data_IF_412610461060
#
_entry.id   IF_412610461060
#
_cell.length_a   1.000
_cell.length_b   1.000
_cell.length_c   1.000
_cell.angle_alpha   90.00
_cell.angle_beta   90.00
_cell.angle_gamma   90.00
#
_symmetry.space_group_name_H-M   'P 1'
#
loop_
_entity.id
_entity.type
_entity.pdbx_description
1 polymer ?
#
# COMPACT_ATOMS: atom_id res chain seq x y z
N UNK A 1 -7.76 5.14 -17.00
CA UNK A 1 -7.68 5.40 -15.64
C UNK A 1 -6.33 5.56 -15.45
N UNK A 2 -5.86 6.45 -14.92
CA UNK A 2 -4.46 6.69 -14.28
C UNK A 2 -4.23 5.80 -13.17
N UNK A 3 -3.08 5.30 -12.84
CA UNK A 3 -2.66 4.39 -11.86
C UNK A 3 -1.16 5.63 -11.46
N UNK A 4 -0.51 6.12 -10.23
CA UNK A 4 0.16 6.96 -9.99
C UNK A 4 0.86 5.89 -9.33
N UNK A 5 2.12 5.27 -9.48
CA UNK A 5 2.75 4.24 -8.68
C UNK A 5 2.29 2.94 -9.05
N UNK A 6 2.21 3.12 -10.65
CA UNK A 6 1.38 1.91 -11.21
C UNK A 6 2.35 0.81 -11.65
N UNK A 7 3.97 0.79 -11.83
CA UNK A 7 4.65 -0.01 -11.57
C UNK A 7 5.21 -0.42 -10.07
N UNK A 8 5.04 -0.22 -9.28
CA UNK A 8 4.86 -0.87 -7.50
C UNK A 8 4.52 -1.85 -7.25
N UNK A 9 4.98 -2.13 -5.97
CA UNK A 9 4.22 -3.76 -5.38
C UNK A 9 2.75 -3.93 -5.91
N UNK A 10 1.87 -3.47 -5.53
CA UNK A 10 0.20 -3.07 -5.07
C UNK A 10 -0.05 -2.43 -6.95
N UNK A 11 0.51 -1.55 -7.58
CA UNK A 11 0.53 -1.35 -8.58
C UNK A 11 0.26 -2.25 -10.04
N UNK A 12 1.01 -2.67 -9.82
CA UNK A 12 0.98 -4.05 -11.23
C UNK A 12 0.08 -4.83 -11.13
N UNK A 13 -0.25 -5.56 -9.54
CA UNK A 13 -1.76 -5.86 -9.54
C UNK A 13 -2.99 -5.35 -10.26
N UNK A 14 -3.23 -3.90 -9.75
CA UNK A 14 -4.13 -3.36 -9.75
C UNK A 14 -4.31 -3.05 -11.40
N UNK A 15 -3.25 -2.77 -11.86
CA UNK A 15 -3.39 -1.89 -13.46
C UNK A 15 -3.60 -3.91 -14.13
N UNK A 16 -3.03 -5.14 -13.79
CA UNK A 16 -3.30 -5.89 -14.49
C UNK A 16 -5.11 -6.35 -14.14
N UNK A 17 -5.47 -5.92 -13.01
CA UNK A 17 -7.04 -6.12 -12.71
C UNK A 17 -7.73 -5.32 -13.33
N UNK A 18 -7.81 -3.88 -13.70
CA UNK A 18 -7.71 -2.73 -14.45
C UNK A 18 -8.03 -3.13 -15.98
N UNK A 19 -6.83 -3.86 -16.71
CA UNK A 19 -6.53 -4.08 -17.92
C UNK A 19 -7.77 -5.36 -18.12
N UNK A 20 -7.70 -6.56 -17.62
CA UNK A 20 -8.37 -7.73 -17.40
C UNK A 20 -10.06 -7.37 -17.63
N UNK A 21 -10.26 -5.96 -16.77
CA UNK A 21 -11.62 -5.48 -17.33
C UNK A 21 -11.95 -4.33 -18.59
N UNK A 22 -10.95 -4.63 -19.41
CA UNK A 22 -11.64 -3.73 -20.34
C UNK A 22 -11.20 -2.29 -20.33
N UNK A 23 -10.44 -1.84 -18.89
CA UNK A 23 -9.86 -0.57 -19.03
C UNK A 23 -8.81 -0.30 -19.65
N UNK A 24 -8.42 0.73 -20.39
CA UNK A 24 -7.81 1.89 -20.49
C UNK A 24 -6.86 2.52 -19.48
N UNK A 25 -5.24 1.84 -19.21
CA UNK A 25 -4.73 2.31 -18.20
C UNK A 25 -3.26 2.79 -18.54
N UNK A 26 -3.64 3.90 -18.35
CA UNK A 26 -1.93 4.93 -17.99
C UNK A 26 -1.36 4.68 -16.73
N UNK A 27 -0.01 4.55 -16.77
CA UNK A 27 0.94 4.76 -15.58
C UNK A 27 1.55 5.76 -14.97
N UNK A 28 1.67 6.39 -14.28
CA UNK A 28 2.91 7.66 -14.26
C UNK A 28 3.94 6.90 -12.25
N UNK A 29 4.63 6.61 -13.29
CA UNK A 29 5.82 6.06 -11.84
C UNK A 29 7.49 6.45 -12.34
N UNK A 30 8.00 6.57 -11.50
CA UNK A 30 9.62 7.07 -12.05
C UNK A 30 10.83 5.89 -11.49
N UNK A 31 9.98 4.44 -11.64
CA UNK A 31 10.84 3.23 -11.22
C UNK A 31 11.87 3.17 -10.12
N UNK A 32 11.89 4.32 -9.25
CA UNK A 32 12.39 4.32 -7.99
C UNK A 32 12.34 2.78 -7.47
N UNK A 33 11.33 1.88 -7.37
CA UNK A 33 11.23 1.00 -6.46
C UNK A 33 10.65 0.60 -7.45
N UNK A 34 9.50 0.66 -8.45
CA UNK A 34 8.50 0.12 -9.65
C UNK A 34 9.69 -0.68 -10.51
N UNK A 35 8.95 -1.52 -11.22
CA UNK A 35 9.02 -2.32 -12.58
C UNK A 35 8.83 -2.04 -13.55
N UNK A 36 9.15 -1.68 -14.48
CA UNK A 36 8.31 -1.38 -15.99
C UNK A 36 7.99 -2.96 -16.67
N UNK A 37 8.57 -4.26 -16.52
CA UNK A 37 8.70 -5.31 -16.73
C UNK A 37 7.97 -6.37 -15.97
N UNK A 38 6.89 -5.49 -15.05
CA UNK A 38 5.36 -6.23 -14.14
C UNK A 38 4.41 -5.81 -14.87
N UNK A 39 4.32 -4.34 -15.16
CA UNK A 39 3.32 -4.06 -16.58
C UNK A 39 2.58 -4.89 -18.01
N UNK A 40 1.51 -5.23 -18.04
CA UNK A 40 0.85 -5.64 -18.90
C UNK A 40 1.11 -5.53 -19.91
N UNK A 41 1.53 -6.17 -21.20
CA UNK A 41 2.04 -5.23 -22.40
C UNK A 41 0.86 -4.31 -22.98
N UNK A 42 1.18 -2.97 -23.41
CA UNK A 42 0.44 -2.08 -24.07
C UNK A 42 -0.08 -1.13 -23.06
N UNK A 43 0.34 -1.49 -21.78
CA UNK A 43 0.47 -0.29 -20.47
C UNK A 43 0.88 1.12 -20.85
N UNK A 44 0.02 1.91 -21.07
CA UNK A 44 0.74 3.02 -21.33
C UNK A 44 1.48 3.72 -20.13
N UNK A 45 3.06 3.55 -20.20
CA UNK A 45 3.77 4.02 -19.06
C UNK A 45 4.38 5.79 -19.44
N UNK A 46 3.74 6.24 -18.67
CA UNK A 46 4.83 7.78 -18.18
C UNK A 46 5.72 7.86 -17.48
N UNK A 47 6.97 7.51 -17.95
CA UNK A 47 8.38 7.53 -16.83
C UNK A 47 8.16 8.98 -16.18
N UNK A 48 8.19 9.16 -15.01
CA UNK A 48 8.24 10.58 -14.10
C UNK A 48 7.54 10.34 -13.34
N UNK A 49 8.22 11.48 -12.40
CA UNK A 49 7.82 11.63 -10.74
C UNK A 49 6.37 12.40 -10.49
N UNK A 50 6.00 11.94 -9.99
CA UNK A 50 4.38 12.75 -9.23
C UNK A 50 4.42 14.43 -9.08
N UNK A 51 6.12 15.11 -8.12
CA UNK A 51 6.44 15.78 -8.09
C UNK A 51 6.09 16.56 -9.53
N UNK A 52 6.71 16.16 -10.24
CA UNK A 52 6.64 16.97 -11.81
C UNK A 52 5.62 16.79 -12.19
N UNK A 53 5.13 18.46 -12.71
CA UNK A 53 3.89 18.90 -13.06
C UNK A 53 3.55 18.27 -14.54
N UNK A 54 4.98 18.70 -15.48
CA UNK A 54 4.82 18.27 -16.98
C UNK A 54 4.05 16.87 -16.90
N UNK A 55 5.22 16.23 -16.03
CA UNK A 55 4.87 14.69 -15.92
C UNK A 55 3.00 13.92 -15.69
N UNK A 56 2.71 15.13 -14.48
CA UNK A 56 1.74 14.88 -14.19
C UNK A 56 0.71 14.81 -15.59
N UNK A 57 0.46 16.46 -16.16
CA UNK A 57 -0.31 16.89 -16.84
C UNK A 57 0.16 15.60 -18.16
N UNK A 58 1.08 15.49 -18.53
CA UNK A 58 0.97 13.73 -19.57
C UNK A 58 0.22 12.51 -19.06
N UNK A 59 0.44 12.29 -18.27
CA UNK A 59 0.25 10.92 -17.37
C UNK A 59 -1.74 11.25 -17.55
N UNK A 60 -2.11 12.93 -17.34
CA UNK A 60 -3.79 13.20 -17.14
C UNK A 60 -4.34 13.10 -18.04
N UNK A 61 -3.80 13.30 -19.62
CA UNK A 61 -4.21 13.45 -20.70
C UNK A 61 -4.90 12.02 -21.21
N UNK A 62 -6.67 12.21 -21.52
CA UNK A 62 -7.57 11.04 -21.80
C UNK A 62 -8.03 10.64 -20.65
N UNK A 63 -7.86 11.29 -19.34
CA UNK A 63 -8.16 10.44 -18.05
C UNK A 63 -9.49 10.48 -17.61
N UNK A 64 -10.14 9.97 -17.03
CA UNK A 64 -11.61 10.02 -16.53
C UNK A 64 -11.26 9.39 -14.95
N UNK A 65 -10.61 8.65 -14.63
CA UNK A 65 -10.33 8.34 -13.35
C UNK A 65 -8.95 7.95 -12.69
N UNK A 66 -8.86 8.48 -11.34
CA UNK A 66 -7.43 8.38 -10.73
C UNK A 66 -6.95 7.51 -9.78
N UNK A 67 -6.18 6.51 -9.57
CA UNK A 67 -5.76 5.82 -8.49
C UNK A 67 -4.38 6.32 -8.08
N UNK A 68 -4.44 7.12 -7.17
CA UNK A 68 -3.18 7.60 -6.46
C UNK A 68 -2.37 6.75 -5.56
N UNK A 69 -1.35 5.69 -5.91
CA UNK A 69 -0.63 4.54 -5.17
C UNK A 69 0.87 4.99 -5.12
N UNK A 70 1.79 6.16 -6.07
CA UNK A 70 2.54 6.65 -6.04
C UNK A 70 2.84 7.57 -4.13
N UNK A 71 3.88 6.71 -4.09
CA UNK A 71 4.64 7.16 -2.34
C UNK A 71 5.82 6.50 -2.14
N UNK A 72 6.47 7.28 -1.25
CA UNK A 72 7.63 6.61 -0.69
C UNK A 72 6.80 6.06 0.89
N UNK A 73 6.96 4.66 1.14
CA UNK A 73 6.34 3.70 1.89
C UNK A 73 7.58 3.16 2.62
N UNK A 74 7.70 3.89 3.78
CA UNK A 74 8.66 3.25 4.95
C UNK A 74 8.24 4.28 6.31
N UNK A 75 7.82 3.31 7.37
CA UNK A 75 7.78 4.17 7.97
C UNK A 75 8.89 4.30 9.23
N UNK A 76 10.12 4.03 9.22
CA UNK A 76 11.57 3.31 9.57
C UNK A 76 12.16 4.65 8.34
N UNK A 77 12.29 4.48 7.21
CA UNK A 77 13.08 5.12 6.47
C UNK A 77 12.37 7.03 6.20
N UNK A 78 11.26 6.91 6.66
CA UNK A 78 10.77 8.29 7.15
C UNK A 78 11.43 9.02 7.97
N UNK A 79 11.81 7.92 8.73
CA UNK A 79 12.10 8.74 10.36
C UNK A 79 14.09 9.22 9.76
N UNK A 80 14.16 8.44 8.83
CA UNK A 80 16.21 8.81 8.45
C UNK A 80 16.10 10.07 7.62
N UNK A 81 14.93 9.77 6.40
CA UNK A 81 14.63 11.26 5.29
C UNK A 81 12.91 11.54 5.40
N UNK A 82 12.74 12.86 6.76
CA UNK A 82 11.39 13.37 6.59
C UNK A 82 11.11 14.06 5.29
N UNK A 83 11.91 14.52 5.00
CA UNK A 83 11.80 15.75 4.14
C UNK A 83 11.06 15.09 2.77
N UNK A 84 12.15 13.75 2.03
CA UNK A 84 11.80 13.49 1.01
C UNK A 84 10.35 12.41 1.47
N UNK A 85 10.07 12.13 2.17
CA UNK A 85 8.73 11.59 3.04
C UNK A 85 7.61 12.64 2.22
N UNK A 86 7.68 13.84 2.98
CA UNK A 86 6.85 14.86 2.97
C UNK A 86 7.02 15.29 1.10
N UNK A 87 8.19 15.57 0.73
CA UNK A 87 8.13 16.26 -0.75
C UNK A 87 6.79 15.00 -1.54
N UNK A 88 7.17 13.73 -1.47
CA UNK A 88 6.71 12.53 -2.45
C UNK A 88 5.06 12.90 -1.97
N UNK A 89 5.00 12.06 -0.35
CA UNK A 89 3.66 11.67 0.10
C UNK A 89 2.43 13.21 0.12
N UNK A 90 2.90 14.29 -0.18
CA UNK A 90 2.70 15.26 0.34
C UNK A 90 2.42 16.03 -0.67
N UNK A 91 3.78 16.57 -0.97
CA UNK A 91 3.79 17.68 -2.50
C UNK A 91 3.56 16.85 -3.70
N UNK A 92 3.67 15.75 -3.95
CA UNK A 92 3.28 14.96 -5.17
C UNK A 92 2.08 14.68 -4.91
N UNK A 93 1.21 14.38 -3.69
CA UNK A 93 -0.17 14.37 -4.01
C UNK A 93 -1.08 15.88 -4.05
N UNK A 94 -0.49 16.92 -3.92
CA UNK A 94 -0.58 18.12 -4.20
C UNK A 94 -0.61 18.64 -5.76
N UNK A 95 0.75 18.00 -6.00
CA UNK A 95 0.35 18.11 -7.30
C UNK A 95 -0.24 17.30 -8.80
N UNK A 96 -0.73 16.59 -7.89
CA UNK A 96 -1.55 15.20 -8.46
C UNK A 96 -3.24 15.67 -8.63
N UNK A 97 -3.43 16.44 -7.87
CA UNK A 97 -4.86 17.76 -7.25
C UNK A 97 -4.98 18.81 -8.16
N UNK A 98 -3.97 19.26 -8.29
CA UNK A 98 -3.65 20.59 -9.02
C UNK A 98 -3.48 20.36 -10.43
N UNK A 99 -2.99 19.30 -11.04
CA UNK A 99 -3.30 18.98 -12.56
C UNK A 99 -4.56 18.36 -12.38
N UNK A 100 -5.12 17.86 -11.58
CA UNK A 100 -6.49 17.34 -11.61
C UNK A 100 -7.76 18.37 -12.22
N UNK A 101 -7.02 19.25 -11.42
CA UNK A 101 -7.99 20.41 -11.35
C UNK A 101 -7.72 21.32 -12.14
N UNK A 102 -6.60 21.54 -13.09
CA UNK A 102 -6.05 22.36 -14.25
C UNK A 102 -6.98 21.23 -15.47
N UNK A 103 -7.16 19.86 -15.79
CA UNK A 103 -7.63 19.19 -16.58
C UNK A 103 -9.11 19.37 -16.40
N UNK A 104 -9.96 19.44 -15.41
CA UNK A 104 -11.20 19.61 -15.12
C UNK A 104 -11.68 21.16 -15.91
N UNK A 105 -10.62 22.02 -15.33
CA UNK A 105 -11.06 23.41 -15.78
C UNK A 105 -10.53 23.39 -17.51
N UNK A 106 -9.97 22.62 -17.97
CA UNK A 106 -9.93 22.49 -19.70
C UNK A 106 -10.84 21.89 -20.19
N UNK A 107 -11.95 21.24 -19.59
CA UNK A 107 -13.03 20.42 -19.69
C UNK A 107 -13.18 19.00 -19.85
N UNK A 108 -11.85 18.57 -19.23
CA UNK A 108 -11.81 17.26 -19.15
C UNK A 108 -12.59 16.17 -18.26
N UNK A 109 -13.17 15.63 -18.43
CA UNK A 109 -14.07 14.75 -17.54
C UNK A 109 -13.43 13.75 -16.94
N UNK A 110 -12.35 14.25 -15.41
CA UNK A 110 -11.79 13.40 -14.32
C UNK A 110 -13.13 13.55 -13.22
N UNK A 111 -13.77 12.23 -13.29
CA UNK A 111 -15.16 11.88 -12.61
C UNK A 111 -14.60 11.46 -11.01
N UNK A 112 -13.87 10.14 -11.04
CA UNK A 112 -13.27 9.88 -9.84
C UNK A 112 -11.86 9.72 -9.48
N UNK A 113 -11.42 10.19 -8.16
CA UNK A 113 -9.82 9.73 -7.58
C UNK A 113 -10.17 9.15 -6.10
N UNK A 114 -9.08 7.93 -6.41
CA UNK A 114 -9.20 7.24 -4.97
C UNK A 114 -7.75 7.51 -4.72
N UNK A 115 -7.20 7.94 -3.19
CA UNK A 115 -6.13 7.69 -2.59
C UNK A 115 -6.05 6.68 -1.53
N UNK A 116 -4.57 6.07 -1.97
CA UNK A 116 -3.81 4.94 -1.52
C UNK A 116 -3.48 5.40 0.43
N UNK A 117 -3.92 5.93 1.13
CA UNK A 117 -3.37 6.17 2.61
C UNK A 117 -3.20 4.40 3.13
N UNK A 118 -2.80 4.93 4.90
CA UNK A 118 -1.78 3.58 5.30
C UNK A 118 -2.97 3.82 6.64
N UNK A 119 -2.93 2.33 7.30
CA UNK A 119 -3.18 2.58 8.59
C UNK A 119 -2.24 2.85 9.65
N UNK A 120 -1.13 3.48 9.01
CA UNK A 120 0.05 4.02 9.87
C UNK A 120 -0.37 5.71 10.40
N UNK A 121 -1.64 6.09 9.63
CA UNK A 121 -2.11 7.33 10.64
C UNK A 121 -3.10 7.11 11.59
N UNK A 122 -3.36 6.18 12.16
CA UNK A 122 -4.03 5.79 13.42
C UNK A 122 -3.30 5.91 14.76
N UNK A 123 -3.45 6.38 15.82
CA UNK A 123 -2.87 6.03 17.50
C UNK A 123 -2.80 4.48 17.64
N UNK A 124 -2.34 4.03 18.56
CA UNK A 124 -2.21 2.90 18.84
C UNK A 124 -3.97 2.20 18.78
N UNK A 125 -4.13 1.06 18.56
CA UNK A 125 -5.65 0.51 18.99
C UNK A 125 -5.24 -0.36 20.22
N UNK A 126 -6.96 -0.59 20.79
CA UNK A 126 -6.87 -1.08 21.89
C UNK A 126 -6.67 -2.83 21.77
N UNK A 127 -6.19 -3.61 22.88
CA UNK A 127 -5.81 -5.17 22.80
C UNK A 127 -6.69 -5.81 21.98
N UNK A 128 -8.16 -5.71 22.63
CA UNK A 128 -9.41 -6.60 21.91
C UNK A 128 -10.05 -5.57 20.70
N UNK A 129 -9.81 -4.06 20.34
CA UNK A 129 -10.13 -3.41 19.25
C UNK A 129 -10.22 -3.35 18.50
N UNK A 130 -11.33 -3.10 17.18
CA UNK A 130 -10.72 -3.14 16.01
C UNK A 130 -10.41 -1.08 15.98
N UNK A 131 -9.59 -0.96 14.74
CA UNK A 131 -9.65 0.48 14.05
C UNK A 131 -10.52 0.57 13.45
N UNK A 132 -11.38 1.46 13.95
CA UNK A 132 -12.53 2.08 12.62
C UNK A 132 -12.39 3.01 12.54
N UNK A 133 -12.48 4.08 11.34
CA UNK A 133 -12.34 5.06 10.56
C UNK A 133 -12.14 6.37 10.99
N UNK A 134 -12.94 6.13 11.96
CA UNK A 134 -13.87 7.70 13.19
C UNK A 134 -12.43 7.62 14.36
N UNK A 135 -11.60 6.59 14.14
CA UNK A 135 -10.50 6.11 15.37
C UNK A 135 -9.65 7.61 15.46
N UNK A 136 -9.02 7.78 16.50
CA UNK A 136 -8.23 8.92 17.10
C UNK A 136 -6.80 8.94 15.79
N UNK A 137 -6.68 9.54 14.94
CA UNK A 137 -5.35 10.03 13.68
C UNK A 137 -4.36 10.52 14.83
N UNK A 138 -3.44 9.84 15.22
CA UNK A 138 -2.09 10.26 15.90
C UNK A 138 -1.28 9.72 15.27
N UNK A 139 -0.80 9.93 13.92
CA UNK A 139 0.87 8.83 13.71
C UNK A 139 1.99 9.18 14.37
N UNK A 140 2.41 8.03 14.57
CA UNK A 140 3.77 8.09 14.96
C UNK A 140 5.52 7.93 13.97
N UNK A 141 4.82 8.41 12.90
CA UNK A 141 6.25 8.07 12.07
C UNK A 141 6.01 9.51 11.22
N UNK A 142 7.12 10.17 10.67
CA UNK A 142 6.84 10.95 9.36
C UNK A 142 5.82 10.77 8.20
N UNK A 143 6.00 9.39 7.85
CA UNK A 143 5.13 8.60 6.84
C UNK A 143 3.65 8.73 7.32
N UNK A 144 3.19 8.21 8.33
CA UNK A 144 1.71 8.69 8.78
C UNK A 144 1.31 9.88 8.85
N UNK A 145 2.57 11.18 9.41
CA UNK A 145 2.34 12.47 9.18
C UNK A 145 1.55 12.75 7.61
N UNK A 146 2.98 12.46 6.80
CA UNK A 146 2.44 12.39 5.27
C UNK A 146 1.10 11.95 4.51
N UNK A 147 1.38 10.64 5.03
CA UNK A 147 -0.30 9.89 4.88
C UNK A 147 -1.46 10.57 5.38
N UNK A 148 -1.68 11.30 6.31
CA UNK A 148 -2.53 11.85 7.43
C UNK A 148 -3.31 13.38 6.70
N UNK A 149 -2.23 13.87 6.12
CA UNK A 149 -1.62 15.36 5.17
C UNK A 149 -2.47 14.98 4.03
N UNK A 150 -2.11 14.38 3.18
CA UNK A 150 -2.53 13.58 1.97
C UNK A 150 -3.97 13.57 1.84
N UNK A 151 -4.26 12.62 3.00
CA UNK A 151 -6.14 12.30 2.95
C UNK A 151 -6.67 13.78 3.06
N UNK A 152 -5.86 14.81 4.07
CA UNK A 152 -7.15 16.15 4.24
C UNK A 152 -7.01 16.78 2.58
N UNK A 153 -6.02 16.93 2.31
CA UNK A 153 -5.50 17.65 1.04
C UNK A 153 -6.77 16.85 0.04
N UNK A 154 -6.77 15.53 -0.32
CA UNK A 154 -7.14 14.86 -0.80
C UNK A 154 -8.77 15.21 -0.85
N UNK A 155 -9.48 15.52 0.13
CA UNK A 155 -10.99 15.57 0.35
C UNK A 155 -10.76 16.85 -0.09
N UNK A 156 -10.53 17.85 0.49
CA UNK A 156 -10.13 18.92 0.24
C UNK A 156 -10.42 19.57 -1.64
N UNK A 157 -9.55 19.22 -2.09
CA UNK A 157 -9.25 19.40 -3.10
C UNK A 157 -9.74 18.14 -4.25
N UNK A 158 -10.71 17.05 -4.34
CA UNK A 158 -11.54 16.55 -5.04
C UNK A 158 -12.92 17.39 -5.00
N UNK A 159 -13.12 17.54 -3.85
CA UNK A 159 -14.61 18.74 -3.54
C UNK A 159 -14.57 19.68 -4.26
N UNK A 160 -13.40 20.29 -4.14
CA UNK A 160 -13.14 21.81 -4.96
C UNK A 160 -13.39 21.68 -6.29
N UNK A 161 -12.36 20.67 -7.13
CA UNK A 161 -12.95 20.30 -8.17
C UNK A 161 -13.60 20.01 -8.87
N UNK A 162 -14.67 19.30 -7.91
CA UNK A 162 -16.00 18.42 -8.29
C UNK A 162 -15.61 17.10 -8.45
N UNK A 163 -14.45 16.49 -8.22
CA UNK A 163 -14.35 15.37 -8.27
C UNK A 163 -14.62 13.95 -7.09
N UNK A 164 -15.27 12.74 -7.56
CA UNK A 164 -15.92 12.07 -6.50
C UNK A 164 -14.16 11.97 -5.82
N UNK A 165 -13.96 12.07 -5.06
CA UNK A 165 -12.84 11.64 -3.92
C UNK A 165 -13.13 10.86 -2.99
N UNK A 166 -12.37 9.39 -2.51
CA UNK A 166 -12.09 8.58 -1.59
C UNK A 166 -10.72 8.47 -1.27
N UNK A 167 -10.95 8.01 0.12
CA UNK A 167 -9.55 7.87 0.66
C UNK A 167 -9.55 6.02 0.71
N UNK A 168 -8.60 5.18 1.05
CA UNK A 168 -8.41 3.71 1.16
C UNK A 168 -7.37 3.77 2.15
N UNK A 169 -7.49 3.42 3.57
CA UNK A 169 -6.24 3.27 4.67
C UNK A 169 -6.18 1.61 4.24
N UNK A 170 -5.15 1.73 4.01
CA UNK A 170 -4.46 0.21 3.36
C UNK A 170 -3.58 -0.14 4.72
N UNK A 171 -3.90 -1.56 5.37
CA UNK A 171 -3.39 -2.36 6.42
C UNK A 171 -2.31 -2.95 6.22
N UNK A 172 -1.49 -4.13 6.38
CA UNK A 172 -0.64 -4.42 6.00
C UNK A 172 -0.64 -5.41 4.63
N UNK A 173 0.00 -5.00 3.19
CA UNK A 173 -0.39 -5.71 2.08
C UNK A 173 0.61 -6.98 2.29
N UNK A 174 0.79 -7.89 1.48
CA UNK A 174 1.74 -8.71 1.17
C UNK A 174 0.99 -9.73 0.35
N UNK A 175 2.30 -10.25 -0.38
CA UNK A 175 1.46 -11.00 -1.44
C UNK A 175 2.61 -11.67 -2.91
N UNK A 176 2.54 -12.18 -4.09
CA UNK A 176 3.42 -12.04 -5.05
C UNK A 176 3.99 -10.64 -5.29
N UNK A 177 5.30 -10.81 -5.83
CA UNK A 177 5.99 -9.65 -6.29
C UNK A 177 6.22 -8.43 -5.46
N UNK A 178 5.95 -8.66 -3.80
CA UNK A 178 6.50 -7.89 -2.87
C UNK A 178 8.01 -7.65 -3.00
N UNK A 179 8.61 -6.88 -2.47
CA UNK A 179 9.95 -6.78 -2.91
C UNK A 179 10.37 -6.56 -1.76
N UNK A 180 11.73 -7.64 -0.68
CA UNK A 180 12.24 -7.08 0.03
C UNK A 180 12.44 -5.65 0.30
N UNK A 181 12.70 -4.93 1.49
CA UNK A 181 13.22 -3.65 1.84
C UNK A 181 13.52 -3.94 2.93
N UNK A 182 14.74 -2.73 3.72
CA UNK A 182 14.96 -3.16 5.04
C UNK A 182 13.98 -2.64 6.02
N UNK A 183 12.81 -1.89 5.27
CA UNK A 183 12.12 -1.25 6.14
C UNK A 183 10.43 -1.55 5.99
N UNK A 184 10.31 -2.68 5.26
CA UNK A 184 8.72 -3.36 4.57
C UNK A 184 8.74 -4.92 4.19
N UNK A 185 7.55 -5.16 5.20
CA UNK A 185 7.87 -6.75 4.80
C UNK A 185 8.43 -7.29 5.26
N UNK A 186 7.43 -7.56 7.07
CA UNK A 186 7.97 -8.61 8.08
C UNK A 186 8.27 -10.13 7.26
N UNK A 187 7.04 -10.58 6.39
CA UNK A 187 7.07 -11.76 5.92
C UNK A 187 8.12 -12.02 5.12
N UNK A 188 8.38 -11.40 4.25
CA UNK A 188 9.74 -11.10 2.86
C UNK A 188 11.41 -11.08 3.63
N UNK A 189 11.41 -10.66 5.23
CA UNK A 189 12.02 -10.34 5.48
C UNK A 189 12.60 -11.87 6.28
N UNK A 190 11.68 -12.21 6.94
CA UNK A 190 11.49 -13.53 7.54
C UNK A 190 11.72 -15.03 6.76
N UNK A 191 11.38 -14.59 5.85
CA UNK A 191 11.37 -15.77 4.44
C UNK A 191 12.92 -15.69 3.64
N UNK A 192 13.45 -14.28 3.87
CA UNK A 192 15.25 -13.88 2.97
C UNK A 192 15.66 -14.79 4.35
N UNK A 193 15.64 -14.73 5.05
CA UNK A 193 16.70 -14.96 6.36
C UNK A 193 16.39 -16.59 6.63
N UNK A 194 15.05 -16.91 6.68
CA UNK A 194 15.40 -18.66 6.59
C UNK A 194 15.66 -18.89 5.09
N UNK A 195 15.69 -18.74 3.94
CA UNK A 195 16.24 -19.01 3.11
C UNK A 195 18.02 -19.23 2.92
N UNK A 196 18.52 -17.91 3.76
CA UNK A 196 20.18 -17.49 4.38
C UNK A 196 19.94 -18.69 5.01
N UNK A 197 19.49 -19.71 5.47
CA UNK A 197 20.03 -20.66 6.69
C UNK A 197 20.18 -19.73 8.23
N UNK A 198 19.25 -18.70 8.13
CA UNK A 198 19.13 -18.08 9.40
C UNK A 198 17.76 -17.71 10.40
N UNK A 199 17.31 -17.83 11.52
CA UNK A 199 16.33 -17.87 11.56
C UNK A 199 15.39 -16.22 11.83
N UNK A 200 14.16 -16.72 11.91
CA UNK A 200 13.54 -15.16 11.68
C UNK A 200 13.71 -14.19 13.15
N UNK A 201 13.98 -12.89 12.97
CA UNK A 201 14.08 -12.07 14.19
C UNK A 201 12.84 -11.05 14.72
N UNK A 202 12.46 -11.68 15.88
CA UNK A 202 10.95 -11.11 16.32
C UNK A 202 11.43 -10.12 17.18
N UNK A 203 11.33 -8.71 16.88
CA UNK A 203 11.66 -7.48 17.86
C UNK A 203 10.15 -7.78 19.37
N UNK A 204 11.14 -8.06 20.62
CA UNK A 204 10.05 -7.74 21.50
C UNK A 204 9.43 -9.35 21.45
N UNK A 205 7.96 -9.26 22.47
CA UNK A 205 7.60 -10.51 22.42
C UNK A 205 6.78 -11.65 21.13
N UNK A 206 7.03 -10.55 19.91
CA UNK A 206 6.24 -11.30 19.09
C UNK A 206 4.77 -11.13 19.01
N UNK A 207 4.00 -10.65 20.12
CA UNK A 207 2.53 -10.81 20.14
C UNK A 207 2.13 -9.75 19.69
N UNK A 208 2.57 -8.91 19.13
CA UNK A 208 2.37 -7.55 18.65
C UNK A 208 1.07 -8.24 17.04
N UNK A 209 0.12 -7.55 17.31
CA UNK A 209 -1.08 -7.95 16.07
C UNK A 209 -0.72 -6.72 15.25
N UNK A 210 -1.12 -7.59 14.03
CA UNK A 210 -1.28 -6.24 12.52
C UNK A 210 -2.24 -7.41 11.41
N UNK A 211 -2.91 -6.40 11.11
CA UNK A 211 -3.92 -7.16 10.25
C UNK A 211 -3.15 -7.29 8.20
N UNK A 212 -3.02 -8.63 8.30
CA UNK A 212 -2.20 -9.05 6.89
C UNK A 212 -3.29 -9.19 5.88
N UNK A 213 -3.09 -8.17 4.70
CA UNK A 213 -4.11 -8.31 3.76
C UNK A 213 -3.78 -8.68 2.73
N UNK A 214 -4.08 -9.44 1.63
CA UNK A 214 -3.10 -10.21 0.55
C UNK A 214 -3.54 -9.18 -0.48
N UNK A 215 -2.61 -8.63 -1.39
CA UNK A 215 -2.86 -7.20 -2.37
C UNK A 215 -3.83 -7.70 -3.27
N UNK A 216 -4.57 -9.06 -3.76
CA UNK A 216 -5.44 -9.25 -5.05
C UNK A 216 -7.18 -8.28 -3.76
N UNK A 217 -7.16 -9.08 -2.23
CA UNK A 217 -8.26 -8.59 -1.80
C UNK A 217 -8.32 -6.67 -1.90
N UNK A 218 -6.80 -6.22 -1.58
CA UNK A 218 -6.48 -4.45 -1.79
C UNK A 218 -6.97 -3.88 -3.22
N UNK A 219 -6.32 -4.86 -4.07
CA UNK A 219 -6.77 -4.84 -5.54
C UNK A 219 -8.53 -4.72 -5.50
N UNK A 220 -9.26 -5.52 -5.61
CA UNK A 220 -10.69 -5.93 -5.39
C UNK A 220 -11.12 -4.50 -4.84
N UNK A 221 -10.70 -4.40 -3.88
CA UNK A 221 -11.37 -3.61 -2.84
C UNK A 221 -11.59 -1.62 -3.97
N UNK A 222 -10.21 -1.79 -3.82
CA UNK A 222 -9.65 -0.74 -4.88
C UNK A 222 -10.43 -0.37 -5.88
N UNK A 223 -10.85 -1.70 -6.64
CA UNK A 223 -11.49 -1.11 -8.47
C UNK A 223 -12.56 -0.76 -7.51
N UNK A 224 -13.68 -1.69 -6.48
CA UNK A 224 -14.73 -1.37 -6.12
C UNK A 224 -14.90 0.04 -6.14
N UNK A 225 -14.20 0.69 -5.17
CA UNK A 225 -14.23 1.91 -5.00
C UNK A 225 -14.32 3.08 -6.51
N UNK A 226 -13.61 2.70 -7.30
CA UNK A 226 -14.15 3.04 -8.72
C UNK A 226 -15.61 2.88 -9.50
N UNK A 227 -16.04 1.81 -9.16
CA UNK A 227 -17.09 1.42 -9.54
C UNK A 227 -18.65 2.11 -8.51
N UNK A 228 -18.28 2.13 -7.54
CA UNK A 228 -19.16 2.56 -6.77
C UNK A 228 -19.44 3.59 -5.86
N UNK A 229 -20.32 4.29 -5.98
CA UNK A 229 -20.87 5.77 -5.34
C UNK A 229 -20.62 5.94 -4.00
N UNK A 230 -18.81 6.64 -3.84
CA UNK A 230 -18.17 6.77 -2.49
C UNK A 230 -17.59 7.68 -2.45
N UNK A 231 -18.31 8.63 -2.70
CA UNK A 231 -17.76 10.07 -2.35
C UNK A 231 -17.05 10.55 -1.31
N UNK A 232 -16.04 11.46 -1.15
CA UNK A 232 -16.29 11.45 0.78
C UNK A 232 -16.03 11.07 1.36
N UNK A 233 -16.19 9.53 1.17
CA UNK A 233 -16.06 8.44 2.05
C UNK A 233 -14.19 8.44 2.41
N UNK A 234 -13.91 8.02 3.76
CA UNK A 234 -12.57 7.53 4.10
C UNK A 234 -12.67 5.44 4.78
N UNK A 235 -11.82 4.97 3.92
CA UNK A 235 -12.38 3.02 4.34
C UNK A 235 -10.90 2.61 4.74
N UNK A 236 -11.47 1.50 5.49
CA UNK A 236 -10.14 0.51 5.83
C UNK A 236 -9.96 -0.58 4.68
N UNK A 237 -9.33 -0.98 4.56
CA UNK A 237 -9.10 -2.37 3.22
C UNK A 237 -8.01 -2.62 4.48
N UNK A 238 -8.43 -4.04 5.04
CA UNK A 238 -8.00 -4.58 5.82
C UNK A 238 -8.52 -6.17 5.43
N UNK A 239 -7.77 -7.76 6.25
CA UNK A 239 -8.68 -8.44 5.98
C UNK A 239 -9.48 -8.50 7.67
N UNK A 240 -9.50 -7.49 8.37
CA UNK A 240 -10.10 -7.64 9.35
C UNK A 240 -9.56 -8.50 10.67
N UNK A 241 -8.72 -8.86 10.53
CA UNK A 241 -8.05 -10.05 11.48
C UNK A 241 -6.44 -10.02 11.55
N UNK A 242 -6.48 -9.75 13.06
CA UNK A 242 -5.38 -9.65 13.32
C UNK A 242 -4.21 -10.82 13.95
N UNK A 243 -3.28 -11.27 13.37
CA UNK A 243 -2.18 -12.21 12.92
C UNK A 243 -0.51 -11.65 13.99
N UNK A 244 -0.12 -12.25 14.83
CA UNK A 244 0.67 -11.84 15.63
C UNK A 244 2.15 -12.20 14.66
N UNK A 245 3.02 -11.20 14.72
CA UNK A 245 4.47 -11.66 14.16
C UNK A 245 5.22 -12.82 14.93
N UNK A 246 4.73 -13.46 15.79
CA UNK A 246 4.95 -14.88 16.16
C UNK A 246 4.46 -16.05 15.41
N UNK A 247 3.03 -15.81 14.92
CA UNK A 247 2.07 -16.69 14.11
C UNK A 247 2.99 -16.41 12.41
N UNK A 248 3.46 -15.08 12.43
CA UNK A 248 4.17 -15.19 11.23
C UNK A 248 5.40 -15.73 10.67
N UNK A 249 6.11 -15.68 11.84
CA UNK A 249 7.42 -16.11 11.62
C UNK A 249 7.17 -17.89 11.15
N UNK A 250 6.45 -18.47 12.65
CA UNK A 250 5.70 -19.57 12.54
C UNK A 250 5.59 -20.03 11.15
N UNK A 251 4.76 -19.15 10.44
CA UNK A 251 4.37 -19.76 9.31
C UNK A 251 4.93 -19.76 8.06
N UNK A 252 5.96 -18.77 8.21
CA UNK A 252 7.52 -18.65 7.28
C UNK A 252 7.98 -19.66 7.27
N UNK A 253 8.48 -20.54 8.39
CA UNK A 253 9.18 -21.29 8.83
C UNK A 253 8.40 -22.84 8.29
N UNK A 254 7.07 -22.92 8.08
CA UNK A 254 6.13 -23.74 7.78
C UNK A 254 6.42 -24.05 6.68
N UNK A 255 6.41 -22.93 5.44
CA UNK A 255 6.11 -23.02 4.64
C UNK A 255 7.72 -22.83 3.67
N UNK A 256 8.89 -22.73 4.35
CA UNK A 256 10.11 -23.12 4.23
C UNK A 256 10.47 -24.50 4.50
N UNK A 257 9.70 -25.26 4.80
CA UNK A 257 10.08 -26.27 5.91
C UNK A 257 11.13 -26.76 6.40
N UNK A 258 11.70 -25.18 7.30
CA UNK A 258 12.27 -25.07 8.17
C UNK A 258 11.93 -25.50 9.71
N UNK A 259 13.34 -25.92 10.14
CA UNK A 259 13.10 -26.13 11.57
C UNK A 259 13.66 -25.67 12.65
N UNK A 260 14.19 -24.26 12.13
CA UNK A 260 14.49 -23.14 12.95
C UNK A 260 13.69 -22.41 13.76
N UNK A 261 14.23 -22.15 15.01
CA UNK A 261 13.14 -21.26 15.66
C UNK A 261 13.65 -20.06 15.61
N UNK A 262 12.82 -18.98 15.74
CA UNK A 262 12.79 -17.52 16.05
C UNK A 262 13.65 -17.02 16.87
N UNK A 263 14.95 -16.34 16.62
CA UNK A 263 15.27 -15.26 18.23
C UNK A 263 14.50 -13.98 18.49
N UNK A 264 14.89 -13.68 19.60
CA UNK A 264 13.97 -12.43 19.79
C UNK A 264 15.24 -11.31 20.16
N UNK A 265 15.03 -9.82 20.02
CA UNK A 265 15.46 -8.72 19.78
C UNK A 265 14.63 -7.64 20.79
N UNK A 266 15.14 -6.74 21.74
CA UNK A 266 14.73 -5.83 22.29
C UNK A 266 13.77 -5.18 21.82
N UNK A 267 12.27 -4.91 21.86
CA UNK A 267 11.19 -4.61 21.50
C UNK A 267 11.21 -2.67 20.79
N UNK A 268 10.80 -2.52 19.90
CA UNK A 268 10.72 -1.38 19.41
C UNK A 268 10.01 -0.40 20.02
N UNK A 269 10.18 0.88 20.32
CA UNK A 269 9.56 1.77 20.66
C UNK A 269 7.85 2.24 20.23
N UNK A 270 8.59 2.89 18.41
CA UNK A 270 7.91 2.90 17.90
C UNK A 270 6.58 2.38 17.18
N UNK A 271 6.43 1.23 17.55
CA UNK A 271 5.88 -0.29 16.73
C UNK A 271 4.46 -0.04 17.37
N UNK A 272 3.42 -0.09 17.08
CA UNK A 272 1.77 -0.19 17.31
C UNK A 272 1.59 -1.42 18.12
N UNK A 273 1.36 -2.06 18.83
CA UNK A 273 1.09 -2.82 19.63
C UNK A 273 -0.34 -3.85 18.75
N UNK A 274 -1.32 -3.11 18.49
CA UNK A 274 -2.50 -3.53 18.31
C UNK A 274 -2.80 -2.58 16.80
N UNK A 275 -2.70 -3.31 15.61
CA UNK A 275 -3.15 -2.10 14.37
C UNK A 275 -4.46 -3.68 13.69
N UNK A 276 -5.71 -3.33 14.09
CA UNK A 276 -6.29 -4.35 12.94
C UNK A 276 -7.70 -3.71 12.48
N UNK A 277 -7.78 -3.65 11.51
CA UNK A 277 -8.78 -2.84 10.86
C UNK A 277 -10.45 -3.43 10.84
N UNK A 278 -10.99 -2.64 11.32
CA UNK A 278 -12.79 -3.13 11.54
C UNK A 278 -13.17 -2.36 9.96
N UNK A 279 -13.53 -3.64 8.92
CA UNK A 279 -13.81 -3.33 7.46
C UNK A 279 -15.54 -3.29 7.37
N UNK A 280 -16.21 -2.96 8.28
CA UNK A 280 -17.54 -3.09 8.03
C UNK A 280 -17.96 -2.02 7.50
N UNK A 281 -17.08 -0.58 7.38
CA UNK A 281 -18.12 0.74 6.65
C UNK A 281 -17.27 0.04 5.20
N UNK A 282 -16.13 -0.66 4.60
CA UNK A 282 -15.97 -1.07 3.43
C UNK A 282 -16.73 -2.16 3.05
N UNK A 283 -17.20 -3.11 3.84
CA UNK A 283 -18.54 -4.07 3.46
C UNK A 283 -19.89 -3.80 2.96
N UNK A 284 -20.30 -2.42 4.41
CA UNK A 284 -21.28 -1.49 3.60
C UNK A 284 -21.38 -0.76 2.34
N UNK A 285 -19.89 -0.17 1.80
CA UNK A 285 -20.16 0.77 0.70
C UNK A 285 -19.86 -0.05 -0.62
N UNK A 286 -18.67 -0.86 -0.06
CA UNK A 286 -17.94 -1.56 -1.64
C UNK A 286 -18.40 -2.95 -1.96
N UNK A 287 -19.53 -3.70 -0.57
CA UNK A 287 -19.48 -5.29 -0.76
C UNK A 287 -17.60 -5.80 -1.00
N UNK A 288 -16.87 -4.65 0.26
CA UNK A 288 -15.50 -5.48 0.39
C UNK A 288 -15.83 -7.10 1.28
N UNK A 289 -15.39 -7.97 0.39
CA UNK A 289 -15.04 -9.15 1.51
C UNK A 289 -13.61 -10.21 1.03
N UNK A 290 -12.94 -9.71 2.10
CA UNK A 290 -11.69 -10.56 1.79
C UNK A 290 -11.67 -11.59 1.68
N UNK A 291 -11.26 -12.20 0.41
CA UNK A 291 -10.91 -13.87 -0.20
C UNK A 291 -10.34 -14.39 0.38
N UNK A 292 -9.17 -14.06 1.33
CA UNK A 292 -8.03 -14.88 2.09
C UNK A 292 -8.39 -14.55 3.55
N UNK A 293 -8.81 -15.38 4.23
CA UNK A 293 -9.19 -14.66 5.77
C UNK A 293 -8.55 -15.28 6.50
N UNK A 294 -7.04 -16.41 6.31
CA UNK A 294 -5.61 -16.84 6.60
C UNK A 294 -4.30 -16.26 5.96
N UNK A 295 -3.08 -15.87 6.49
CA UNK A 295 -1.87 -15.43 5.76
C UNK A 295 -1.52 -16.76 4.96
N UNK A 296 -2.17 -16.50 3.55
CA UNK A 296 -1.64 -17.76 2.33
C UNK A 296 -0.26 -17.10 2.31
N UNK A 297 1.04 -17.98 2.61
CA UNK A 297 2.34 -17.72 1.82
C UNK A 297 2.73 -19.04 0.70
N UNK A 298 1.48 -19.60 0.33
CA UNK A 298 1.58 -20.40 -1.34
C UNK A 298 2.37 -19.89 -1.91
N UNK A 299 2.72 -18.69 -2.14
CA UNK A 299 3.32 -17.99 -3.32
C UNK A 299 5.18 -17.71 -2.90
N UNK A 300 5.52 -18.23 -1.62
CA UNK A 300 6.95 -18.11 -1.41
C UNK A 300 7.47 -19.21 -2.05
N UNK A 301 7.17 -20.32 -1.91
CA UNK A 301 7.33 -21.80 -2.55
C UNK A 301 7.79 -21.17 -4.41
N UNK A 302 6.63 -20.55 -5.18
CA UNK A 302 7.26 -20.64 -6.33
C UNK A 302 8.23 -19.10 -6.31
N UNK A 303 8.37 -17.79 -5.56
CA UNK A 303 9.33 -17.43 -5.09
C UNK A 303 10.88 -17.87 -5.49
N UNK A 304 10.79 -19.18 -5.05
CA UNK A 304 11.98 -19.71 -4.77
C UNK A 304 12.85 -20.12 -5.82
N UNK A 305 11.99 -20.37 -7.14
CA UNK A 305 12.64 -20.33 -8.82
C UNK A 305 13.35 -19.39 -9.47
N UNK A 306 12.77 -17.99 -8.84
CA UNK A 306 12.94 -16.91 -9.46
C UNK A 306 14.34 -15.79 -9.33
N UNK A 307 15.24 -16.97 -9.35
CA UNK A 307 17.03 -16.76 -9.44
C UNK A 307 17.33 -15.62 -8.80
N UNK A 308 17.13 -15.17 -7.58
CA UNK A 308 17.32 -14.30 -6.36
C UNK A 308 18.53 -14.91 -6.29
N UNK A 309 19.41 -14.42 -6.74
CA UNK A 309 20.99 -14.42 -5.96
C UNK A 309 21.31 -14.26 -4.51
N UNK A 310 21.48 -14.83 -3.54
CA UNK A 310 21.76 -14.75 -2.12
C UNK A 310 22.60 -13.45 -2.36
N UNK A 311 21.95 -12.82 -1.01
CA UNK A 311 22.67 -10.85 -0.84
C UNK A 311 24.81 -11.42 -0.96
N UNK A 312 25.49 -10.76 -1.59
CA UNK A 312 27.11 -11.30 -1.16
C UNK A 312 27.43 -10.76 0.39
N UNK A 313 27.69 -11.46 0.48
CA UNK A 313 28.62 -11.73 2.17
C UNK A 313 29.23 -10.14 2.07
N UNK A 314 29.03 -9.07 2.69
CA UNK A 314 29.72 -8.00 2.69
C UNK A 314 30.49 -8.41 4.45
N UNK A 315 31.58 -8.49 4.11
CA UNK A 315 32.64 -8.99 5.22
C UNK A 315 32.42 -7.84 6.37
#
# INVERSE_FOLDING_TARGET
VLVTGGAGFIGHHLVAALRARGREVTVLDDLSTGRAERLPRETRLVMGDVRDAAAVAAALEGVCEVVHLAAVVSVRGSAEDPVRDAEVNVLGTLRLLEGIARARAAGQDVARAVLASSMAVYAEGAPDGLLREDAPTVPRSPYGVGKLAAERYWHLGCARSGVEGVVLRYFNAYGPGQTPSPYVGVITHFFDRVRAGMPPVIFGDGLQRRDFVHVDDLVAGTVAALDRDVSGLTLNLGSGRGTTVLEVARAVLAACGSTLEPEYAPARPEELRHAVADISAARAALGYEPSRPSLDLSWLASSADDGRAAPARTR
#
